data_IF_916981357482
#
_entry.id   IF_916981357482
#
_cell.length_a   1.000
_cell.length_b   1.000
_cell.length_c   1.000
_cell.angle_alpha   90.00
_cell.angle_beta   90.00
_cell.angle_gamma   90.00
#
_symmetry.space_group_name_H-M   'P 1'
#
loop_
_entity.id
_entity.type
_entity.pdbx_description
1 polymer ?
#
# COMPACT_ATOMS: atom_id res chain seq x y z
N UNK A 1 6.08 24.27 -1.11
CA UNK A 1 7.45 22.88 -1.22
C UNK A 1 6.32 22.11 -1.04
N UNK A 2 6.96 20.70 -1.78
CA UNK A 2 5.99 19.64 -1.63
C UNK A 2 6.89 18.74 -0.76
N UNK A 3 6.42 18.56 0.60
CA UNK A 3 6.68 17.65 1.45
C UNK A 3 6.90 16.01 1.00
N UNK A 4 8.07 15.46 0.42
CA UNK A 4 7.96 14.03 0.08
C UNK A 4 8.07 13.00 1.03
N UNK A 5 8.30 13.51 2.35
CA UNK A 5 8.69 12.86 3.45
C UNK A 5 6.84 12.50 4.36
N UNK A 6 5.95 13.79 4.73
CA UNK A 6 5.03 13.76 5.39
C UNK A 6 3.81 13.60 4.64
N UNK A 7 3.89 14.15 3.05
CA UNK A 7 2.53 14.58 2.05
C UNK A 7 3.05 13.89 0.54
N UNK A 8 3.59 12.50 0.74
CA UNK A 8 4.09 12.06 -0.91
C UNK A 8 2.92 11.77 -1.86
N UNK A 9 3.06 12.78 -2.99
CA UNK A 9 2.12 12.56 -3.82
C UNK A 9 1.79 11.42 -4.29
N UNK A 10 2.82 10.46 -4.35
CA UNK A 10 2.74 9.07 -5.30
C UNK A 10 1.98 8.55 -4.77
N UNK A 11 1.21 8.55 -3.64
CA UNK A 11 -0.24 7.80 -3.42
C UNK A 11 -1.00 8.35 -2.60
N UNK A 12 -0.68 9.62 -2.08
CA UNK A 12 -1.85 10.31 -1.67
C UNK A 12 -2.89 11.40 -2.86
N UNK A 13 -3.40 11.17 -3.44
CA UNK A 13 -4.16 11.23 -4.92
C UNK A 13 -5.25 11.48 -4.51
N UNK A 14 -6.08 11.58 -3.46
CA UNK A 14 -7.04 11.33 -2.97
C UNK A 14 -7.82 12.45 -1.90
N UNK A 15 -8.84 12.46 -1.50
CA UNK A 15 -9.13 13.29 -0.26
C UNK A 15 -8.65 12.66 1.04
N UNK A 16 -8.36 11.49 1.21
CA UNK A 16 -8.17 10.49 1.94
C UNK A 16 -6.63 10.01 2.03
N UNK A 17 -5.62 10.35 3.05
CA UNK A 17 -4.17 9.77 2.85
C UNK A 17 -4.50 8.38 3.07
N UNK A 18 -3.19 7.94 2.14
CA UNK A 18 -3.19 6.45 2.32
C UNK A 18 -3.08 5.71 3.75
N UNK A 19 -2.23 6.65 4.31
CA UNK A 19 -1.73 6.15 5.51
C UNK A 19 -3.02 6.20 6.57
N UNK A 20 -3.29 7.21 7.04
CA UNK A 20 -5.08 7.40 7.13
C UNK A 20 -5.81 6.59 7.32
N UNK A 21 -6.39 5.87 6.03
CA UNK A 21 -6.91 4.95 5.68
C UNK A 21 -6.58 3.34 6.20
N UNK A 22 -5.14 3.73 6.32
CA UNK A 22 -4.47 2.15 6.29
C UNK A 22 -4.59 2.38 8.24
N UNK A 23 -4.58 3.17 8.88
CA UNK A 23 -4.74 3.05 9.81
C UNK A 23 -6.17 3.11 10.84
N UNK A 24 -7.45 3.73 10.16
CA UNK A 24 -8.83 3.71 10.60
C UNK A 24 -9.26 2.25 10.24
N UNK A 25 -8.50 1.97 9.17
CA UNK A 25 -8.90 0.29 9.23
C UNK A 25 -8.73 -0.21 9.98
N UNK A 26 -7.48 -0.16 10.59
CA UNK A 26 -6.41 -0.79 11.47
C UNK A 26 -5.77 -2.28 10.75
N UNK A 27 -5.59 -1.89 9.75
CA UNK A 27 -4.91 -2.66 8.84
C UNK A 27 -3.20 -3.25 9.25
N UNK A 28 -3.18 -4.49 9.40
CA UNK A 28 -1.99 -4.90 9.43
C UNK A 28 -0.59 -5.04 8.71
N UNK A 29 0.38 -4.93 8.84
CA UNK A 29 1.69 -4.49 7.87
C UNK A 29 1.73 -4.99 6.97
N UNK A 30 1.47 -5.96 6.53
CA UNK A 30 1.09 -6.58 5.22
C UNK A 30 0.11 -6.27 4.29
N UNK A 31 -1.01 -5.65 4.96
CA UNK A 31 -2.41 -5.42 4.07
C UNK A 31 -1.95 -4.16 3.72
N UNK A 32 -1.40 -3.18 4.60
CA UNK A 32 -1.22 -1.64 4.27
C UNK A 32 0.09 -1.35 3.79
N UNK A 33 0.84 -2.59 3.24
CA UNK A 33 1.57 -2.56 2.17
C UNK A 33 1.12 -2.89 0.47
N UNK A 34 0.21 -4.05 0.64
CA UNK A 34 -0.55 -4.07 -0.61
C UNK A 34 -1.56 -3.12 -0.30
N UNK A 35 -2.22 -2.38 -0.16
CA UNK A 35 -2.76 -1.02 -0.05
C UNK A 35 -1.85 0.27 -0.76
N UNK A 36 -0.61 0.49 -0.13
CA UNK A 36 0.11 1.43 -0.42
C UNK A 36 0.53 1.22 -1.82
N UNK A 37 0.92 0.05 -2.22
CA UNK A 37 1.83 -0.04 -3.64
C UNK A 37 0.27 -0.08 -4.57
N UNK A 38 -1.00 -0.45 -4.17
CA UNK A 38 -1.95 -0.34 -5.36
C UNK A 38 -2.26 0.78 -5.22
N UNK A 39 -2.43 1.72 -4.55
CA UNK A 39 -2.68 3.10 -4.62
C UNK A 39 -1.13 3.65 -4.95
N UNK A 40 -0.25 3.60 -5.49
CA UNK A 40 0.94 3.78 -5.93
C UNK A 40 1.50 4.04 -7.05
N UNK A 41 1.04 2.48 -7.89
CA UNK A 41 1.71 2.36 -8.98
C UNK A 41 0.78 2.70 -10.30
N UNK A 42 -0.08 4.03 -9.76
CA UNK A 42 -0.49 4.77 -11.22
C UNK A 42 0.28 6.11 -10.78
N UNK A 43 0.94 6.78 -10.28
CA UNK A 43 1.69 7.59 -9.64
C UNK A 43 3.07 8.08 -9.96
N UNK A 44 3.50 6.83 -9.37
CA UNK A 44 4.88 7.01 -9.06
C UNK A 44 6.14 6.76 -10.78
N UNK A 45 5.73 6.16 -11.64
CA UNK A 45 6.42 5.79 -12.55
C UNK A 45 6.69 4.83 -12.98
N UNK A 46 7.11 3.53 -12.00
CA UNK A 46 7.32 2.05 -12.04
C UNK A 46 6.12 1.40 -11.65
N UNK A 47 5.01 1.10 -12.74
CA UNK A 47 3.98 0.69 -11.99
C UNK A 47 4.52 -1.05 -12.38
N UNK A 48 4.96 -1.56 -13.19
CA UNK A 48 5.33 -3.56 -12.85
C UNK A 48 5.79 -3.56 -11.55
N UNK A 49 6.58 -3.17 -11.02
CA UNK A 49 7.69 -3.06 -10.19
C UNK A 49 6.59 -3.04 -8.54
N UNK A 50 5.68 -2.13 -8.75
CA UNK A 50 4.62 -1.59 -7.76
C UNK A 50 3.76 -3.09 -7.46
N UNK A 51 3.30 -3.27 -8.78
CA UNK A 51 2.23 -4.37 -9.05
C UNK A 51 2.96 -5.98 -8.66
N UNK A 52 4.20 -5.82 -8.59
CA UNK A 52 5.06 -7.18 -8.05
C UNK A 52 5.27 -7.02 -6.42
N UNK A 53 5.10 -5.81 -5.97
CA UNK A 53 5.46 -5.47 -4.91
C UNK A 53 4.03 -5.80 -4.24
N UNK A 54 2.98 -5.29 -4.43
CA UNK A 54 1.87 -5.87 -3.88
C UNK A 54 1.53 -7.43 -3.96
N UNK A 55 1.87 -8.26 -5.26
CA UNK A 55 1.82 -9.58 -5.54
C UNK A 55 2.58 -10.37 -4.01
N UNK A 56 3.72 -9.89 -3.81
CA UNK A 56 4.34 -10.22 -2.96
C UNK A 56 3.98 -10.33 -1.93
N UNK A 57 2.98 -9.03 -1.17
CA UNK A 57 2.70 -8.96 0.06
C UNK A 57 1.70 -9.86 0.24
N UNK A 58 0.35 -9.54 -1.08
CA UNK A 58 -0.55 -10.63 -0.76
C UNK A 58 -0.17 -12.23 -1.09
N UNK A 59 0.60 -12.69 -1.41
CA UNK A 59 0.90 -13.84 -1.34
C UNK A 59 1.78 -14.39 0.44
N UNK A 60 2.11 -13.42 0.89
CA UNK A 60 1.97 -13.48 2.15
C UNK A 60 1.00 -13.68 3.23
N UNK A 61 0.24 -12.57 2.98
CA UNK A 61 -0.68 -13.15 3.52
C UNK A 61 -1.67 -13.65 3.39
N UNK A 62 -1.68 -14.09 2.59
CA UNK A 62 -2.39 -15.53 2.41
C UNK A 62 -2.09 -16.84 2.78
N UNK A 63 -0.52 -16.64 3.10
CA UNK A 63 0.12 -17.68 3.38
C UNK A 63 -0.41 -17.97 5.31
N UNK A 64 0.02 -16.14 5.78
CA UNK A 64 -0.56 -16.55 6.94
C UNK A 64 -2.04 -16.72 7.30
N UNK A 65 -2.70 -16.59 6.62
CA UNK A 65 -4.40 -16.42 6.84
C UNK A 65 -4.50 -18.34 6.36
N UNK A 66 -3.78 -19.03 5.85
CA UNK A 66 -3.92 -20.03 5.31
C UNK A 66 -3.27 -21.55 6.27
N UNK A 67 -2.53 -20.76 7.26
CA UNK A 67 -1.67 -21.72 8.44
C UNK A 67 -2.70 -21.14 9.41
N UNK A 68 -4.28 -20.35 9.61
CA UNK A 68 -4.68 -20.00 10.88
C UNK A 68 -5.97 -21.09 10.84
N UNK A 69 -6.16 -21.88 9.40
CA UNK A 69 -7.08 -22.79 9.56
C UNK A 69 -6.27 -23.95 10.01
#
# INVERSE_FOLDING_TARGET
MTDMVNHPPHYNTGKIEVLDFILDQKFGYLDGQVIKYMCRYKHKGTPLEDLKKAQFYVNKLIMEVSCQE
#
